data_IF_297887391895
#
_entry.id   IF_297887391895
#
_cell.length_a   1.000
_cell.length_b   1.000
_cell.length_c   1.000
_cell.angle_alpha   90.00
_cell.angle_beta   90.00
_cell.angle_gamma   90.00
#
_symmetry.space_group_name_H-M   'P 1'
#
loop_
_entity.id
_entity.type
_entity.pdbx_description
1 polymer ?
#
# COMPACT_ATOMS: atom_id res chain seq x y z
N UNK A 1 -6.81 30.79 -0.35
CA UNK A 1 -8.22 30.81 0.30
C UNK A 1 -8.73 29.37 0.14
N UNK A 2 -8.26 28.17 0.51
CA UNK A 2 -8.84 27.20 1.09
C UNK A 2 -9.40 27.30 2.52
N UNK A 3 -11.03 27.22 2.55
CA UNK A 3 -11.69 27.18 3.95
C UNK A 3 -11.20 26.84 5.10
N UNK A 4 -10.87 26.92 6.15
CA UNK A 4 -10.72 26.58 7.56
C UNK A 4 -11.77 26.02 8.47
N UNK A 5 -12.77 25.80 8.02
CA UNK A 5 -13.95 24.80 8.37
C UNK A 5 -13.36 23.19 7.66
N UNK A 6 -13.13 23.02 6.81
CA UNK A 6 -12.28 21.04 6.43
C UNK A 6 -11.90 21.22 7.29
N UNK A 7 -10.30 21.38 8.07
CA UNK A 7 -9.94 20.69 8.65
C UNK A 7 -10.31 20.30 10.10
N UNK A 8 -11.12 21.31 10.65
CA UNK A 8 -12.01 21.17 11.38
C UNK A 8 -12.80 19.61 11.96
N UNK A 9 -13.35 18.89 11.08
CA UNK A 9 -14.11 17.98 10.82
C UNK A 9 -13.49 16.88 10.87
N UNK A 10 -12.32 16.61 9.62
CA UNK A 10 -11.23 16.15 10.00
C UNK A 10 -10.79 15.08 11.41
N UNK A 11 -10.54 16.25 11.77
CA UNK A 11 -9.37 15.85 13.19
C UNK A 11 -10.64 15.94 14.15
N UNK A 12 -12.37 15.75 13.91
CA UNK A 12 -13.11 15.35 14.87
C UNK A 12 -13.63 14.16 14.72
N UNK A 13 -13.77 13.67 13.10
CA UNK A 13 -13.97 12.08 12.58
C UNK A 13 -12.45 11.67 13.34
N UNK A 14 -11.28 11.26 12.90
CA UNK A 14 -10.29 10.62 13.63
C UNK A 14 -10.21 10.59 15.25
N UNK A 15 -11.02 11.70 16.28
CA UNK A 15 -11.21 11.73 17.77
C UNK A 15 -12.11 10.43 17.70
N UNK A 16 -13.42 10.62 17.02
CA UNK A 16 -14.62 9.88 17.14
C UNK A 16 -14.03 8.39 16.88
N UNK A 17 -13.25 8.11 16.33
CA UNK A 17 -13.35 6.84 15.77
C UNK A 17 -11.93 6.24 17.10
N UNK A 18 -11.20 6.90 17.33
CA UNK A 18 -10.19 6.78 18.92
C UNK A 18 -10.79 7.25 20.29
N UNK A 19 -12.23 7.23 20.19
CA UNK A 19 -12.87 7.46 21.43
C UNK A 19 -13.63 6.37 21.25
N UNK A 20 -14.74 5.87 19.84
CA UNK A 20 -15.10 4.69 19.81
C UNK A 20 -14.25 3.50 20.27
N UNK A 21 -13.35 3.60 19.63
CA UNK A 21 -12.01 1.97 19.91
C UNK A 21 -12.26 1.98 21.61
N UNK A 22 -12.10 2.89 22.46
CA UNK A 22 -11.94 3.09 23.49
C UNK A 22 -13.15 2.56 24.17
N UNK A 23 -14.11 2.95 23.89
CA UNK A 23 -15.64 2.26 24.22
C UNK A 23 -15.73 0.89 24.63
N UNK A 24 -15.35 0.21 23.28
CA UNK A 24 -15.71 -0.76 23.29
C UNK A 24 -14.75 -1.99 23.86
N UNK A 25 -13.61 -1.04 24.47
CA UNK A 25 -12.36 -2.06 25.25
C UNK A 25 -13.10 -2.13 26.97
N UNK A 26 -13.80 -1.27 27.00
CA UNK A 26 -14.49 -0.74 28.31
C UNK A 26 -15.16 -1.77 29.17
N UNK A 27 -15.40 -3.13 27.96
CA UNK A 27 -16.52 -4.57 28.67
C UNK A 27 -16.01 -5.84 29.11
N UNK A 28 -14.27 -5.99 28.71
CA UNK A 28 -13.74 -7.38 28.94
C UNK A 28 -12.48 -7.45 29.96
N UNK A 29 -12.42 -7.51 30.97
CA UNK A 29 -11.28 -7.06 31.76
C UNK A 29 -11.02 -8.69 31.93
N UNK A 30 -10.23 -9.26 31.20
CA UNK A 30 -9.73 -10.47 31.45
C UNK A 30 -8.20 -10.17 30.12
N UNK A 31 -6.69 -10.48 30.73
CA UNK A 31 -5.49 -10.44 30.42
C UNK A 31 -5.12 -9.15 29.89
N UNK A 32 -4.30 -8.00 30.30
CA UNK A 32 -3.66 -6.76 30.30
C UNK A 32 -1.97 -7.45 29.24
N UNK A 33 -2.02 -8.57 29.62
CA UNK A 33 -0.71 -8.36 29.10
C UNK A 33 -0.34 -9.33 27.63
N UNK A 34 -1.54 -10.03 26.91
CA UNK A 34 -1.90 -10.45 25.62
C UNK A 34 -2.26 -9.43 25.15
N UNK A 35 -2.77 -8.12 25.76
CA UNK A 35 -3.21 -6.28 25.00
C UNK A 35 -1.65 -6.01 24.63
N UNK A 36 -0.98 -5.84 25.49
CA UNK A 36 0.71 -5.04 24.99
C UNK A 36 1.17 -5.39 23.64
N UNK A 37 1.32 -6.94 23.78
CA UNK A 37 1.58 -7.57 22.60
C UNK A 37 0.44 -7.15 21.03
N UNK A 38 -0.84 -7.19 21.95
CA UNK A 38 -1.56 -7.21 20.50
C UNK A 38 -2.13 -5.46 20.02
N UNK A 39 -1.68 -4.51 21.20
CA UNK A 39 -1.82 -3.17 20.68
C UNK A 39 -0.95 -2.59 19.82
N UNK A 40 0.92 -2.89 20.25
CA UNK A 40 2.04 -2.92 19.35
C UNK A 40 1.58 -3.12 18.13
N UNK A 41 0.84 -4.72 18.07
CA UNK A 41 0.76 -5.25 16.82
C UNK A 41 -0.28 -4.47 16.11
N UNK A 42 -1.29 -4.07 16.64
CA UNK A 42 -2.53 -3.41 15.39
C UNK A 42 -1.99 -2.33 15.22
N UNK A 43 -1.09 -1.50 15.96
CA UNK A 43 -0.37 -0.07 15.85
C UNK A 43 0.50 0.34 14.88
N UNK A 44 1.29 -0.94 14.72
CA UNK A 44 2.00 -1.21 13.52
C UNK A 44 1.84 -1.33 12.35
N UNK A 45 0.57 -2.59 12.65
CA UNK A 45 -0.15 -2.92 11.21
C UNK A 45 -0.76 -1.58 10.55
N UNK A 46 -1.56 -0.81 11.22
CA UNK A 46 -2.45 0.49 10.69
C UNK A 46 -1.19 1.63 10.11
N UNK A 47 0.06 1.75 10.62
CA UNK A 47 0.61 2.87 10.13
C UNK A 47 1.43 2.71 8.78
N UNK A 48 2.10 1.21 8.93
CA UNK A 48 2.49 0.71 7.92
C UNK A 48 1.79 0.90 6.59
N UNK A 49 0.09 1.27 6.79
CA UNK A 49 -0.51 1.51 6.03
C UNK A 49 -0.27 2.88 5.26
N UNK A 50 0.03 4.09 6.05
CA UNK A 50 0.15 5.34 5.93
C UNK A 50 1.65 5.59 5.57
N UNK A 51 2.59 4.61 5.03
CA UNK A 51 3.95 5.49 5.45
C UNK A 51 4.49 5.71 3.80
N UNK A 52 4.81 6.38 3.90
CA UNK A 52 5.22 7.26 2.23
C UNK A 52 6.36 6.37 1.60
N UNK A 53 6.08 5.85 0.65
CA UNK A 53 6.94 4.57 0.16
C UNK A 53 7.31 5.24 -1.34
N UNK A 54 8.70 5.32 -1.53
CA UNK A 54 9.34 5.18 -3.23
C UNK A 54 9.67 4.13 -4.00
N UNK A 55 8.82 4.02 -5.24
CA UNK A 55 9.16 2.55 -5.77
C UNK A 55 10.39 3.77 -6.84
N UNK A 56 11.26 2.61 -7.38
CA UNK A 56 12.10 2.21 -7.82
C UNK A 56 12.02 2.05 -8.93
N UNK A 57 11.90 2.10 -10.21
CA UNK A 57 11.90 1.22 -11.59
C UNK A 57 13.01 1.14 -12.90
N UNK A 58 13.27 0.35 -13.02
CA UNK A 58 14.19 0.23 -14.56
C UNK A 58 13.77 -0.84 -15.38
N UNK A 59 12.82 -0.63 -15.99
CA UNK A 59 12.46 -1.67 -17.57
C UNK A 59 13.60 -2.30 -17.91
N UNK A 60 14.35 -1.80 -18.25
CA UNK A 60 15.59 -2.60 -18.83
C UNK A 60 16.85 -2.22 -18.70
N UNK A 61 18.39 -2.73 -18.48
CA UNK A 61 19.46 -2.57 -18.24
C UNK A 61 19.89 -1.24 -18.38
N UNK A 62 19.87 -0.47 -20.05
CA UNK A 62 20.14 0.85 -20.24
C UNK A 62 19.31 1.69 -18.68
N UNK A 63 20.51 2.51 -18.37
CA UNK A 63 20.45 3.28 -17.22
C UNK A 63 19.54 3.94 -17.40
N UNK A 64 19.15 5.11 -18.74
CA UNK A 64 18.13 5.93 -19.03
C UNK A 64 16.63 5.66 -18.81
N UNK A 65 16.78 4.66 -18.62
CA UNK A 65 14.93 4.04 -18.43
C UNK A 65 14.83 3.98 -17.01
N UNK A 66 16.18 4.91 -16.31
CA UNK A 66 15.64 4.47 -14.94
C UNK A 66 14.49 5.69 -14.05
N UNK A 67 13.26 5.16 -13.25
CA UNK A 67 12.24 6.75 -13.27
C UNK A 67 12.43 6.03 -11.55
N UNK A 68 11.79 6.80 -10.81
CA UNK A 68 10.72 7.19 -9.72
C UNK A 68 9.43 7.26 -9.46
N UNK A 69 9.08 6.84 -8.75
CA UNK A 69 7.70 7.48 -8.32
C UNK A 69 7.30 6.79 -6.85
N UNK A 70 6.50 8.43 -6.19
CA UNK A 70 6.22 8.62 -4.80
C UNK A 70 4.95 8.28 -4.62
N UNK A 71 4.74 7.57 -3.18
CA UNK A 71 3.34 7.62 -3.33
C UNK A 71 3.08 7.67 -1.21
N UNK A 72 1.89 7.94 -1.23
CA UNK A 72 1.58 8.25 0.33
C UNK A 72 1.45 6.73 1.38
N UNK A 73 0.82 5.91 0.48
CA UNK A 73 1.23 4.70 1.26
C UNK A 73 1.68 3.35 0.73
N UNK A 74 2.19 2.57 1.38
CA UNK A 74 2.02 1.19 0.64
C UNK A 74 1.15 0.47 -0.34
N UNK A 75 0.38 0.81 -0.03
CA UNK A 75 -1.08 0.59 -0.92
C UNK A 75 -1.20 0.98 -1.98
N UNK A 76 -1.00 2.53 -2.20
CA UNK A 76 -1.03 3.12 -3.57
C UNK A 76 0.34 2.58 -3.84
N UNK A 77 1.37 2.50 -3.44
CA UNK A 77 2.52 2.09 -4.84
C UNK A 77 2.27 1.01 -5.01
N UNK A 78 1.86 -0.49 -4.30
CA UNK A 78 1.58 -1.62 -4.75
C UNK A 78 0.59 -1.39 -6.03
N UNK A 79 -0.82 -0.64 -5.99
CA UNK A 79 -1.65 -0.26 -7.37
C UNK A 79 -0.60 0.76 -8.20
N UNK A 80 0.08 1.20 -8.02
CA UNK A 80 0.79 2.13 -8.74
C UNK A 80 1.77 1.40 -9.62
N UNK A 81 2.25 -0.28 -9.48
CA UNK A 81 2.95 -1.21 -9.78
C UNK A 81 1.88 -1.82 -10.62
N UNK A 82 0.33 -2.20 -10.32
CA UNK A 82 -0.82 -2.47 -11.33
C UNK A 82 -1.24 -1.81 -12.12
N UNK A 83 -1.33 -0.61 -12.23
CA UNK A 83 -1.27 0.44 -13.39
C UNK A 83 -0.15 0.54 -14.65
N UNK A 84 0.82 0.38 -14.12
CA UNK A 84 1.99 0.43 -14.61
C UNK A 84 2.14 -0.98 -15.75
N UNK A 85 1.59 -1.72 -15.12
CA UNK A 85 1.26 -3.58 -16.32
C UNK A 85 -0.01 -2.90 -16.84
N UNK A 86 -0.93 -2.30 -16.48
CA UNK A 86 -1.97 -2.20 -17.38
C UNK A 86 -2.14 -1.38 -18.31
N UNK A 87 -1.10 0.01 -18.02
CA UNK A 87 -0.35 0.78 -19.09
C UNK A 87 -0.27 -0.04 -20.28
N UNK A 88 0.87 -0.52 -20.07
CA UNK A 88 1.63 -1.66 -20.49
C UNK A 88 0.87 -2.49 -21.49
N UNK A 89 -0.26 -3.33 -21.42
CA UNK A 89 -1.31 -3.86 -21.49
C UNK A 89 -2.27 -3.32 -22.67
N UNK A 90 -2.64 -2.08 -22.45
CA UNK A 90 -3.43 -0.70 -22.91
C UNK A 90 -2.37 -0.04 -24.72
N UNK A 91 -1.03 -0.29 -24.47
CA UNK A 91 0.00 -0.30 -25.29
C UNK A 91 -0.20 -1.35 -26.83
N UNK A 92 -0.19 -2.37 -25.97
CA UNK A 92 -0.38 -3.64 -26.56
C UNK A 92 -1.84 -3.80 -27.49
N UNK A 93 -2.74 -3.62 -26.76
CA UNK A 93 -4.47 -3.65 -26.67
C UNK A 93 -5.07 -2.37 -27.04
N UNK A 94 -4.63 -1.39 -27.64
CA UNK A 94 -5.26 -0.09 -28.12
C UNK A 94 -6.68 0.07 -28.49
N UNK A 95 -7.57 -1.26 -29.20
CA UNK A 95 -9.12 -1.45 -29.53
C UNK A 95 -9.55 -2.02 -28.25
N UNK A 96 -8.98 -2.72 -27.32
CA UNK A 96 -10.06 -3.49 -26.02
C UNK A 96 -10.02 -2.29 -24.54
N UNK A 97 -10.99 -1.83 -24.72
CA UNK A 97 -11.30 -1.10 -23.76
C UNK A 97 -11.58 -1.23 -22.17
N UNK A 98 -11.66 -2.89 -21.77
CA UNK A 98 -10.99 -3.12 -20.26
C UNK A 98 -10.48 -4.28 -20.62
N UNK A 99 -9.62 -4.57 -19.91
CA UNK A 99 -8.49 -5.72 -19.87
C UNK A 99 -8.30 -6.33 -18.83
N UNK A 100 -8.36 -7.76 -18.89
CA UNK A 100 -8.57 -8.38 -17.51
C UNK A 100 -7.47 -9.03 -17.51
N UNK A 101 -6.24 -9.69 -16.65
CA UNK A 101 -5.10 -10.12 -16.62
C UNK A 101 -5.00 -11.12 -15.14
N UNK A 102 -4.50 -11.99 -15.39
CA UNK A 102 -4.06 -13.00 -14.13
C UNK A 102 -3.08 -12.27 -13.26
N UNK A 103 -3.06 -13.00 -11.75
CA UNK A 103 -1.82 -12.71 -11.17
C UNK A 103 -0.64 -12.87 -11.79
N UNK A 104 -0.38 -13.74 -12.42
CA UNK A 104 0.57 -14.94 -13.06
C UNK A 104 1.02 -13.93 -14.09
N UNK A 105 0.43 -13.59 -14.76
CA UNK A 105 0.59 -12.63 -16.33
C UNK A 105 1.54 -11.48 -15.58
N UNK A 106 1.25 -10.11 -14.57
CA UNK A 106 1.62 -9.41 -13.66
C UNK A 106 2.91 -9.93 -12.89
N UNK A 107 2.93 -11.08 -12.43
CA UNK A 107 4.61 -11.74 -11.92
C UNK A 107 5.46 -11.49 -12.78
N UNK A 108 5.13 -12.31 -13.85
CA UNK A 108 6.30 -12.43 -15.18
C UNK A 108 6.62 -10.88 -15.54
N UNK A 109 5.37 -10.45 -15.52
CA UNK A 109 6.18 -8.60 -15.91
C UNK A 109 7.00 -8.01 -15.36
N UNK A 110 6.88 -8.17 -13.78
CA UNK A 110 7.64 -7.92 -12.68
C UNK A 110 8.84 -8.55 -12.89
N UNK A 111 9.08 -9.33 -13.52
CA UNK A 111 10.34 -10.41 -13.14
C UNK A 111 11.78 -9.88 -14.54
N UNK A 112 10.59 -9.47 -15.42
CA UNK A 112 10.80 -9.25 -16.84
C UNK A 112 11.69 -7.78 -16.71
N UNK A 113 11.36 -6.92 -15.60
CA UNK A 113 11.75 -5.53 -15.19
C UNK A 113 13.48 -6.00 -14.73
N UNK A 114 14.15 -5.04 -15.15
CA UNK A 114 15.60 -4.83 -15.08
C UNK A 114 16.08 -5.05 -13.44
N UNK A 115 15.18 -4.04 -12.78
CA UNK A 115 15.23 -3.68 -11.60
C UNK A 115 13.73 -3.26 -11.24
N UNK A 116 13.25 -3.47 -9.83
CA UNK A 116 12.17 -2.98 -9.05
C UNK A 116 12.56 -3.07 -7.68
N UNK A 117 12.80 -2.01 -6.71
CA UNK A 117 12.72 -2.04 -5.43
C UNK A 117 11.95 -0.87 -4.98
N UNK A 118 11.26 -1.19 -4.31
CA UNK A 118 10.54 0.18 -2.82
C UNK A 118 11.00 0.09 -1.77
N UNK A 119 11.24 1.58 -1.50
CA UNK A 119 11.69 2.42 -0.17
C UNK A 119 10.57 2.59 0.63
N UNK A 120 10.22 1.88 1.96
CA UNK A 120 9.05 2.44 2.51
C UNK A 120 10.03 3.02 3.58
N UNK A 121 9.34 4.18 4.04
CA UNK A 121 9.19 5.53 5.21
C UNK A 121 9.33 4.67 6.52
N UNK A 122 10.29 4.38 7.89
CA UNK A 122 10.10 3.71 8.96
C UNK A 122 9.67 5.18 9.92
N UNK A 123 9.12 5.42 10.53
CA UNK A 123 8.70 6.74 11.54
C UNK A 123 9.37 6.41 12.66
N UNK A 124 9.86 5.04 13.05
CA UNK A 124 10.82 5.20 14.40
C UNK A 124 12.24 5.31 14.02
N UNK A 125 12.12 5.25 13.22
CA UNK A 125 13.79 5.14 12.93
C UNK A 125 14.28 6.49 12.02
N UNK A 126 13.31 6.90 11.44
CA UNK A 126 12.98 8.21 10.31
C UNK A 126 13.92 7.97 9.13
N UNK A 127 14.16 7.07 8.79
CA UNK A 127 14.91 5.70 7.63
C UNK A 127 14.04 5.37 6.53
N UNK A 128 14.30 5.19 5.61
CA UNK A 128 13.22 4.65 4.76
C UNK A 128 14.30 3.03 4.77
N UNK A 129 13.30 2.02 4.54
CA UNK A 129 13.57 0.57 4.40
C UNK A 129 13.41 -0.03 3.14
N UNK A 130 14.75 -0.52 2.26
CA UNK A 130 14.73 -1.12 0.57
C UNK A 130 13.99 -2.26 1.27
N UNK A 131 13.18 -2.69 0.22
CA UNK A 131 12.75 -3.93 -0.14
C UNK A 131 13.06 -4.43 -1.86
N UNK A 132 12.88 -5.56 -2.01
CA UNK A 132 13.14 -6.32 -3.19
C UNK A 132 11.79 -6.54 -4.00
N UNK A 133 11.77 -6.89 -4.99
CA UNK A 133 10.47 -7.71 -6.00
C UNK A 133 9.62 -7.95 -5.25
N UNK A 134 10.28 -9.36 -4.87
CA UNK A 134 9.46 -10.31 -4.37
C UNK A 134 8.80 -9.83 -3.18
N UNK A 135 9.13 -8.96 -2.45
CA UNK A 135 8.32 -8.68 -1.12
C UNK A 135 7.07 -7.65 -2.09
N UNK A 136 7.52 -6.90 -3.19
CA UNK A 136 6.23 -5.97 -3.66
C UNK A 136 5.79 -7.52 -4.52
N UNK A 137 5.57 -8.54 -4.89
CA UNK A 137 4.34 -9.80 -5.13
C UNK A 137 3.88 -9.96 -4.29
N UNK A 138 4.28 -10.09 -2.97
CA UNK A 138 3.60 -10.34 -1.41
C UNK A 138 3.06 -9.59 -1.35
N UNK A 139 3.26 -8.58 -1.44
CA UNK A 139 1.93 -7.39 -1.07
C UNK A 139 1.09 -6.86 -2.09
N UNK A 140 1.03 -7.04 -3.46
CA UNK A 140 0.29 -7.21 -4.24
C UNK A 140 -0.24 -8.14 -4.45
N UNK A 141 -0.25 -10.05 -4.05
CA UNK A 141 -0.78 -10.45 -3.60
C UNK A 141 -2.10 -10.51 -2.67
N UNK A 142 -1.26 -10.17 -1.50
CA UNK A 142 -2.44 -9.71 -0.28
C UNK A 142 -3.55 -8.72 -0.84
N UNK A 143 -3.41 -7.55 -0.97
CA UNK A 143 -3.75 -6.47 -1.77
C UNK A 143 -4.82 -7.05 -2.53
N UNK A 144 -4.50 -7.70 -3.75
CA UNK A 144 -5.69 -8.58 -4.75
C UNK A 144 -6.68 -9.00 -3.98
N UNK A 145 -6.50 -10.21 -3.08
CA UNK A 145 -7.24 -11.01 -2.29
C UNK A 145 -8.01 -10.12 -1.32
N UNK A 146 -7.49 -9.16 -0.70
CA UNK A 146 -8.26 -8.54 0.13
C UNK A 146 -9.65 -7.62 -0.53
N UNK A 147 -9.42 -7.15 -1.95
CA UNK A 147 -10.09 -6.52 -3.08
C UNK A 147 -11.42 -7.66 -3.21
N UNK A 148 -10.90 -8.73 -3.86
CA UNK A 148 -11.68 -9.61 -4.27
C UNK A 148 -12.76 -10.31 -3.11
N UNK A 149 -12.28 -9.95 -1.87
CA UNK A 149 -12.98 -10.37 -0.73
C UNK A 149 -14.26 -9.22 -0.14
N UNK A 150 -13.87 -8.20 -0.61
CA UNK A 150 -14.74 -6.87 -0.55
C UNK A 150 -15.69 -6.75 -1.24
N UNK A 151 -15.65 -7.22 -2.69
CA UNK A 151 -16.21 -7.47 -3.69
C UNK A 151 -17.61 -8.25 -3.48
N UNK A 152 -17.31 -9.34 -2.63
CA UNK A 152 -18.74 -10.26 -2.49
C UNK A 152 -18.94 -10.15 -1.33
N UNK A 153 -18.88 -8.54 -0.54
CA UNK A 153 -20.07 -8.40 0.31
C UNK A 153 -20.90 -7.31 -0.23
#
# INVERSE_FOLDING_TARGET
MLCGKCLSLIASLILYHYTSFYSFFHINNLNKNLLNCASNLCFCVCFVFQSHTILLVQPTKRPEGRTYADYESVNECMEGVCKMYEEHLKRMNPNSPSITYDISQLFDFIDDLADLSCLVYRADTQTYQPYNKDWIKEKIYVLLRRQAQQASK
#
